data_IF_213008013054
#
_entry.id   IF_213008013054
#
_cell.length_a   1.000
_cell.length_b   1.000
_cell.length_c   1.000
_cell.angle_alpha   90.00
_cell.angle_beta   90.00
_cell.angle_gamma   90.00
#
_symmetry.space_group_name_H-M   'P 1'
#
loop_
_entity.id
_entity.type
_entity.pdbx_description
1 polymer ?
#
# COMPACT_ATOMS: atom_id res chain seq x y z
N UNK A 1 -0.10 4.19 -2.07
CA UNK A 1 -0.97 3.75 -1.68
C UNK A 1 -1.52 2.25 -2.68
N UNK A 2 -1.89 1.50 -2.51
CA UNK A 2 -2.86 0.71 -2.90
C UNK A 2 -3.68 -0.78 -1.84
N UNK A 3 -4.65 -0.18 -2.39
CA UNK A 3 -5.97 -1.08 -2.02
C UNK A 3 -6.22 -2.37 -2.70
N UNK A 4 -6.60 -3.54 -2.25
CA UNK A 4 -7.06 -4.94 -2.46
C UNK A 4 -8.39 -5.12 -2.56
N UNK A 5 -9.57 -6.00 -3.34
CA UNK A 5 -10.58 -6.28 -3.17
C UNK A 5 -10.47 -7.86 -3.57
N UNK A 6 -10.76 -8.60 -2.72
CA UNK A 6 -11.39 -9.42 -2.88
C UNK A 6 -12.63 -10.30 -2.84
N UNK A 7 -13.38 -11.01 -4.20
CA UNK A 7 -14.64 -11.08 -4.14
C UNK A 7 -15.94 -10.27 -4.31
N UNK A 8 -15.63 -8.77 -4.47
CA UNK A 8 -16.12 -7.13 -4.52
C UNK A 8 -15.62 -6.43 -3.65
N UNK A 9 -15.43 -7.17 -2.07
CA UNK A 9 -15.50 -6.53 -1.25
C UNK A 9 -13.90 -6.11 -0.94
N UNK A 10 -13.79 -4.99 -0.29
CA UNK A 10 -12.06 -4.23 0.30
C UNK A 10 -12.47 -5.11 1.48
N UNK A 11 -10.45 -5.81 1.10
CA UNK A 11 -9.71 -6.24 1.78
C UNK A 11 -8.28 -6.23 2.25
N UNK A 12 -7.81 -4.99 2.22
CA UNK A 12 -6.76 -4.62 2.55
C UNK A 12 -6.34 -3.10 1.77
N UNK A 13 -5.19 -2.78 2.82
CA UNK A 13 -4.61 -1.75 2.12
C UNK A 13 -2.86 -1.81 2.52
N UNK A 14 -2.06 -1.11 1.89
CA UNK A 14 -0.35 -1.55 1.77
C UNK A 14 -0.25 0.47 1.12
N UNK A 15 0.89 0.46 1.93
CA UNK A 15 2.09 1.76 1.14
C UNK A 15 3.10 1.22 1.20
N UNK A 16 3.54 1.62 -0.50
CA UNK A 16 4.89 1.90 -0.40
C UNK A 16 5.37 3.15 -0.63
N UNK A 17 6.68 3.26 -0.25
CA UNK A 17 7.53 4.84 -0.68
C UNK A 17 8.69 4.54 -0.87
N UNK A 18 9.53 5.64 -1.62
CA UNK A 18 10.42 4.95 -2.62
C UNK A 18 11.23 6.83 -1.78
N UNK A 19 12.51 6.69 -2.25
CA UNK A 19 13.16 8.27 -2.02
C UNK A 19 13.15 9.22 -3.51
N UNK A 20 12.38 8.67 -4.74
CA UNK A 20 12.13 9.64 -5.76
C UNK A 20 10.57 9.96 -5.42
N UNK A 21 9.89 10.74 -6.19
CA UNK A 21 8.90 11.03 -6.36
C UNK A 21 7.81 9.99 -7.42
N UNK A 22 8.32 8.85 -8.18
CA UNK A 22 7.64 7.75 -8.34
C UNK A 22 7.77 6.41 -7.91
N UNK A 23 7.22 5.73 -7.50
CA UNK A 23 6.92 4.75 -6.73
C UNK A 23 7.38 3.33 -8.43
N UNK A 24 8.05 2.69 -7.76
CA UNK A 24 8.96 1.26 -8.79
C UNK A 24 8.93 0.74 -8.18
N UNK A 25 9.52 -0.67 -9.12
CA UNK A 25 9.43 -2.16 -8.48
C UNK A 25 10.76 -2.27 -7.48
N UNK A 26 11.24 -1.49 -7.33
CA UNK A 26 12.49 -1.69 -5.57
C UNK A 26 11.29 -1.09 -4.56
N UNK A 27 10.38 -0.14 -4.65
CA UNK A 27 9.99 0.65 -3.57
C UNK A 27 9.83 -0.32 -2.27
N UNK A 28 9.76 0.00 -0.97
CA UNK A 28 9.69 -0.70 -0.07
C UNK A 28 8.10 -0.22 0.42
N UNK A 29 8.08 -1.91 1.01
CA UNK A 29 6.15 -1.93 1.90
C UNK A 29 6.85 -1.28 2.78
N UNK A 30 6.22 -0.27 3.60
CA UNK A 30 6.27 0.07 4.81
C UNK A 30 4.94 -0.23 5.68
N UNK A 31 5.50 0.08 7.14
CA UNK A 31 4.42 -0.50 8.38
C UNK A 31 3.53 0.43 8.55
N UNK A 32 1.89 0.12 8.66
CA UNK A 32 1.18 1.31 8.51
C UNK A 32 -0.20 0.13 9.37
N UNK A 33 -0.62 1.63 10.50
CA UNK A 33 -2.01 1.01 11.17
C UNK A 33 -2.87 1.60 11.09
N UNK A 34 -3.88 1.09 11.15
CA UNK A 34 -5.41 2.16 11.30
C UNK A 34 -5.43 2.11 12.54
N UNK A 35 -5.50 3.36 13.47
CA UNK A 35 -6.11 4.04 14.33
C UNK A 35 -7.54 4.03 14.45
N UNK A 36 -7.84 4.06 15.34
CA UNK A 36 -9.60 4.57 16.13
C UNK A 36 -9.23 5.99 16.37
#
# INVERSE_FOLDING_TARGET
MGGWVIGGEPAGLGIREDDGPITTNFSRFVPHAIEG
#
